data_IF_594235612465
#
_entry.id   IF_594235612465
#
_cell.length_a   1.000
_cell.length_b   1.000
_cell.length_c   1.000
_cell.angle_alpha   90.00
_cell.angle_beta   90.00
_cell.angle_gamma   90.00
#
_symmetry.space_group_name_H-M   'P 1'
#
loop_
_entity.id
_entity.type
_entity.pdbx_description
1 polymer ?
#
# COMPACT_ATOMS: atom_id res chain seq x y z
N UNK A 1 -14.26 -6.47 -3.38
CA UNK A 1 -12.99 -6.43 -2.25
C UNK A 1 -12.03 -6.23 -3.45
N UNK A 2 -11.15 -6.71 -3.86
CA UNK A 2 -9.70 -6.33 -4.46
C UNK A 2 -9.58 -5.36 -5.35
N UNK A 3 -10.59 -4.78 -5.74
CA UNK A 3 -10.62 -3.07 -6.61
C UNK A 3 -10.94 -2.42 -5.43
N UNK A 4 -11.64 -2.23 -4.34
CA UNK A 4 -11.85 -1.40 -3.03
C UNK A 4 -10.38 -1.05 -2.71
N UNK A 5 -9.68 -2.43 -2.58
CA UNK A 5 -8.31 -2.41 -2.15
C UNK A 5 -7.19 -1.63 -2.80
N UNK A 6 -7.49 -2.14 -3.62
CA UNK A 6 -6.62 -1.74 -5.13
C UNK A 6 -6.67 -0.38 -5.27
N UNK A 7 -7.62 0.49 -5.28
CA UNK A 7 -8.30 1.89 -5.65
C UNK A 7 -8.40 2.82 -4.86
N UNK A 8 -9.08 2.54 -3.80
CA UNK A 8 -9.47 3.17 -2.24
C UNK A 8 -8.45 3.35 -1.57
N UNK A 9 -8.29 1.47 -0.69
CA UNK A 9 -7.36 1.71 0.46
C UNK A 9 -5.75 2.03 -0.10
N UNK A 10 -5.43 1.51 -1.15
CA UNK A 10 -4.32 1.96 -1.60
C UNK A 10 -3.82 3.39 -1.43
N UNK A 11 -4.85 4.13 -2.26
CA UNK A 11 -4.36 5.26 -2.31
C UNK A 11 -4.45 6.32 -0.89
N UNK A 12 -5.58 5.92 -0.21
CA UNK A 12 -5.86 6.27 1.35
C UNK A 12 -4.31 6.26 2.02
N UNK A 13 -4.07 4.89 1.60
CA UNK A 13 -3.10 4.59 2.59
C UNK A 13 -1.20 5.22 2.30
N UNK A 14 -1.05 5.59 0.72
CA UNK A 14 0.24 6.49 0.36
C UNK A 14 -0.32 7.71 0.69
N UNK A 15 -1.04 8.33 1.41
CA UNK A 15 -0.81 9.37 2.17
C UNK A 15 -0.33 9.85 3.11
N UNK A 16 0.20 8.31 3.52
CA UNK A 16 0.61 8.33 4.78
C UNK A 16 1.99 8.09 5.13
N UNK A 17 2.86 8.98 5.81
CA UNK A 17 4.14 9.19 5.54
C UNK A 17 5.13 8.03 6.14
N UNK A 18 6.59 7.58 5.43
CA UNK A 18 7.18 6.48 5.77
C UNK A 18 6.73 5.35 4.90
N UNK A 19 5.45 4.92 4.36
CA UNK A 19 5.05 3.96 3.94
C UNK A 19 4.98 3.50 2.90
N UNK A 20 4.94 2.70 2.15
CA UNK A 20 4.62 1.82 0.99
C UNK A 20 3.86 0.90 0.87
N UNK A 21 2.53 1.60 -0.09
CA UNK A 21 1.74 0.09 -0.21
C UNK A 21 1.83 -0.39 -1.79
N UNK A 22 2.66 -1.33 -2.25
CA UNK A 22 2.55 -1.53 -3.50
C UNK A 22 1.33 -2.04 -4.66
N UNK A 23 0.88 -3.28 -4.02
CA UNK A 23 -0.30 -4.00 -4.57
C UNK A 23 -1.13 -4.50 -3.27
N UNK A 24 -2.49 -4.79 -4.12
CA UNK A 24 -2.96 -6.10 -3.69
C UNK A 24 -3.11 -7.15 -3.76
N UNK A 25 -2.91 -8.47 -2.66
CA UNK A 25 -3.16 -9.76 -3.35
C UNK A 25 -4.28 -10.59 -2.72
N UNK A 26 -4.41 -11.56 -3.65
CA UNK A 26 -5.70 -12.30 -3.62
C UNK A 26 -7.16 -11.57 -4.27
N UNK A 27 -8.17 -12.15 -4.40
CA UNK A 27 -9.32 -11.73 -5.03
C UNK A 27 -8.97 -11.46 -6.81
N UNK A 28 -10.00 -11.15 -7.73
CA UNK A 28 -10.03 -10.92 -8.70
C UNK A 28 -10.33 -9.40 -9.68
N UNK A 29 -9.54 -8.74 -10.09
CA UNK A 29 -9.82 -7.41 -10.91
C UNK A 29 -10.97 -7.68 -11.93
N UNK A 30 -12.14 -6.81 -11.66
CA UNK A 30 -12.93 -6.66 -12.62
C UNK A 30 -12.92 -6.02 -13.86
N UNK A 31 -12.94 -6.04 -14.66
CA UNK A 31 -13.16 -5.73 -16.19
C UNK A 31 -14.62 -6.03 -17.03
N UNK A 32 -14.43 -5.62 -18.06
CA UNK A 32 -15.55 -5.70 -19.35
C UNK A 32 -14.55 -6.54 -20.06
N UNK A 33 -15.47 -7.13 -20.57
CA UNK A 33 -15.08 -7.94 -21.35
C UNK A 33 -16.03 -8.23 -22.47
N UNK A 34 -16.02 -8.33 -23.92
CA UNK A 34 -16.57 -7.71 -25.35
C UNK A 34 -16.01 -8.90 -25.79
N UNK A 35 -17.17 -10.10 -26.14
CA UNK A 35 -17.26 -11.69 -26.59
C UNK A 35 -17.70 -10.84 -27.97
N UNK A 36 -17.00 -11.46 -28.88
CA UNK A 36 -17.34 -11.46 -30.08
C UNK A 36 -17.50 -12.87 -30.70
N UNK A 37 -18.28 -12.79 -32.17
CA UNK A 37 -18.79 -14.00 -32.61
C UNK A 37 -17.67 -13.54 -33.87
N UNK A 38 -16.95 -14.67 -34.23
CA UNK A 38 -15.78 -15.00 -35.47
C UNK A 38 -16.75 -14.93 -36.49
N UNK A 39 -18.19 -15.67 -36.69
CA UNK A 39 -18.78 -15.54 -37.97
C UNK A 39 -19.24 -14.57 -38.51
N UNK A 40 -19.84 -13.57 -37.36
CA UNK A 40 -20.25 -12.33 -37.90
C UNK A 40 -19.61 -11.53 -37.68
N UNK A 41 -18.37 -11.51 -37.16
CA UNK A 41 -17.06 -10.39 -37.64
C UNK A 41 -16.51 -10.78 -39.73
N UNK A 42 -16.63 -12.50 -40.11
CA UNK A 42 -16.27 -12.46 -40.88
C UNK A 42 -17.57 -11.69 -42.20
N UNK A 43 -18.33 -12.25 -41.80
CA UNK A 43 -19.77 -11.53 -42.50
C UNK A 43 -20.11 -10.45 -42.69
N UNK A 44 -19.28 -10.07 -41.71
CA UNK A 44 -19.51 -8.27 -42.35
C UNK A 44 -18.55 -7.58 -42.06
N UNK A 45 -17.57 -8.70 -42.56
CA UNK A 45 -15.92 -7.83 -42.70
C UNK A 45 -15.53 -6.49 -41.99
N UNK A 46 -15.49 -7.18 -40.90
CA UNK A 46 -14.55 -5.81 -39.69
C UNK A 46 -13.55 -6.74 -38.64
N UNK A 47 -12.89 -6.05 -38.84
CA UNK A 47 -11.34 -6.85 -37.64
C UNK A 47 -11.25 -6.32 -36.74
N UNK A 48 -10.50 -7.20 -36.15
CA UNK A 48 -10.48 -7.04 -34.35
C UNK A 48 -9.73 -5.48 -34.23
N UNK A 49 -8.65 -4.82 -35.22
CA UNK A 49 -8.53 -3.89 -34.52
C UNK A 49 -9.35 -2.58 -34.68
N UNK A 50 -10.41 -2.87 -35.88
CA UNK A 50 -11.59 -1.90 -35.69
C UNK A 50 -12.28 -1.92 -34.35
N UNK A 51 -12.58 -3.18 -33.93
CA UNK A 51 -13.23 -3.19 -32.48
C UNK A 51 -12.47 -2.33 -31.20
N UNK A 52 -10.85 -2.81 -31.59
CA UNK A 52 -10.27 -2.48 -30.63
C UNK A 52 -9.96 -0.77 -30.60
N UNK A 53 -10.37 -0.05 -31.81
CA UNK A 53 -10.11 1.29 -32.06
C UNK A 53 -11.19 1.83 -31.65
N UNK A 54 -12.57 1.07 -32.39
CA UNK A 54 -13.73 2.07 -31.59
C UNK A 54 -13.90 2.07 -30.26
N UNK A 55 -13.67 0.68 -29.19
CA UNK A 55 -13.88 0.82 -28.00
C UNK A 55 -13.39 1.81 -27.37
N UNK A 56 -11.53 2.05 -27.85
CA UNK A 56 -11.12 2.93 -27.03
C UNK A 56 -11.00 4.34 -27.44
N UNK A 57 -11.32 4.74 -28.44
CA UNK A 57 -12.14 6.08 -28.87
C UNK A 57 -13.55 6.33 -28.04
N UNK A 58 -14.31 5.30 -27.92
CA UNK A 58 -15.48 6.02 -27.22
C UNK A 58 -15.26 5.56 -25.49
N UNK A 59 -14.03 5.13 -25.34
CA UNK A 59 -13.38 5.16 -23.81
C UNK A 59 -12.72 5.96 -23.37
N UNK A 60 -12.17 7.03 -24.08
CA UNK A 60 -11.11 7.81 -23.64
C UNK A 60 -12.03 9.17 -23.67
N UNK A 61 -11.29 9.32 -22.08
CA UNK A 61 -11.73 10.82 -21.38
C UNK A 61 -10.87 11.62 -22.17
N UNK A 62 -11.56 13.03 -23.05
CA UNK A 62 -11.28 13.87 -23.66
C UNK A 62 -11.58 14.94 -22.78
N UNK A 63 -10.80 15.82 -22.13
CA UNK A 63 -10.69 17.00 -21.72
C UNK A 63 -11.06 18.14 -22.16
N UNK A 64 -11.85 18.52 -22.23
CA UNK A 64 -12.37 19.66 -23.64
C UNK A 64 -12.77 20.93 -22.64
N UNK A 65 -11.54 21.30 -21.98
CA UNK A 65 -11.23 22.92 -21.18
C UNK A 65 -12.04 22.78 -20.31
N UNK A 66 -12.03 24.65 -19.96
CA UNK A 66 -12.17 25.30 -18.82
C UNK A 66 -13.88 26.20 -18.86
N UNK A 67 -14.31 26.08 -18.66
CA UNK A 67 -15.56 27.13 -18.17
C UNK A 67 -15.87 28.01 -17.40
N UNK A 68 -15.32 29.40 -17.84
CA UNK A 68 -15.62 30.43 -16.89
C UNK A 68 -16.97 30.95 -16.50
N UNK A 69 -17.29 30.68 -15.31
CA UNK A 69 -18.81 30.98 -15.33
C UNK A 69 -18.96 32.64 -13.49
N UNK A 70 -18.71 33.38 -13.96
CA UNK A 70 -18.81 34.61 -12.89
C UNK A 70 -17.03 34.25 -12.50
N UNK A 71 -17.35 33.76 -10.87
CA UNK A 71 -16.12 33.59 -10.02
C UNK A 71 -15.42 32.31 -10.08
N UNK A 72 -16.10 31.63 -10.63
CA UNK A 72 -15.89 29.62 -10.68
C UNK A 72 -15.79 28.94 -12.02
N UNK A 73 -14.49 28.73 -11.94
CA UNK A 73 -13.66 27.46 -12.85
C UNK A 73 -14.33 26.88 -12.98
N UNK A 74 -15.38 26.38 -13.88
CA UNK A 74 -15.80 24.83 -14.24
C UNK A 74 -14.99 23.78 -15.52
N UNK A 75 -14.14 22.80 -14.89
CA UNK A 75 -13.54 21.80 -16.08
C UNK A 75 -14.71 21.28 -16.81
N UNK A 76 -14.53 21.22 -17.84
CA UNK A 76 -15.44 20.33 -18.70
C UNK A 76 -14.80 19.30 -19.21
N UNK A 77 -15.49 18.11 -19.28
CA UNK A 77 -15.07 17.14 -19.68
C UNK A 77 -16.12 16.91 -20.72
N UNK A 78 -15.66 16.08 -21.96
CA UNK A 78 -16.09 15.65 -22.66
C UNK A 78 -16.76 14.52 -22.43
N UNK A 79 -17.84 13.72 -22.02
CA UNK A 79 -18.62 12.59 -21.17
C UNK A 79 -17.87 11.11 -22.65
N UNK A 80 -16.62 10.64 -22.02
CA UNK A 80 -15.88 9.47 -22.76
C UNK A 80 -15.91 8.32 -22.34
N UNK A 81 -15.91 8.23 -20.69
CA UNK A 81 -16.11 7.52 -20.18
C UNK A 81 -17.74 6.19 -19.43
N UNK A 82 -17.40 5.24 -20.42
CA UNK A 82 -18.93 4.35 -19.85
C UNK A 82 -18.32 4.02 -18.70
N UNK A 83 -19.45 4.16 -17.79
CA UNK A 83 -19.51 3.35 -16.59
C UNK A 83 -20.63 2.16 -16.38
N UNK A 84 -21.58 2.34 -17.36
CA UNK A 84 -22.70 1.21 -17.03
C UNK A 84 -21.86 -0.09 -18.63
N UNK A 85 -21.79 -1.24 -18.05
CA UNK A 85 -21.36 -2.34 -18.86
C UNK A 85 -22.46 -2.42 -19.79
N UNK A 86 -23.91 -2.07 -19.93
CA UNK A 86 -24.88 -2.17 -21.14
C UNK A 86 -24.77 -1.27 -22.16
N UNK A 87 -23.73 0.37 -21.55
CA UNK A 87 -23.35 0.93 -23.07
C UNK A 87 -22.26 0.76 -23.44
N UNK A 88 -21.43 -0.66 -23.06
CA UNK A 88 -20.59 -0.60 -24.21
C UNK A 88 -21.23 -1.71 -25.67
N UNK A 89 -22.63 -1.99 -25.31
CA UNK A 89 -23.36 -2.91 -26.32
C UNK A 89 -23.15 -1.77 -27.39
N UNK A 90 -23.96 -0.60 -26.55
CA UNK A 90 -24.20 0.54 -27.96
C UNK A 90 -23.14 1.30 -28.97
N UNK A 91 -21.67 0.62 -28.26
CA UNK A 91 -20.95 1.24 -29.06
C UNK A 91 -20.62 1.30 -30.47
N UNK A 92 -20.55 2.41 -31.99
CA UNK A 92 -20.84 1.72 -32.90
C UNK A 92 -19.74 1.89 -32.96
N UNK A 93 -19.24 0.32 -34.10
CA UNK A 93 -17.62 0.02 -34.54
C UNK A 93 -17.36 0.47 -35.65
N UNK A 94 -18.45 0.32 -36.69
CA UNK A 94 -17.99 0.93 -37.68
C UNK A 94 -19.67 1.25 -38.71
N UNK A 95 -19.32 1.72 -39.86
CA UNK A 95 -20.32 1.79 -40.64
C UNK A 95 -20.11 0.96 -42.01
N UNK A 96 -21.28 0.24 -42.04
CA UNK A 96 -21.02 -0.79 -43.74
C UNK A 96 -22.48 -0.13 -44.71
N UNK A 97 -22.35 0.53 -45.52
CA UNK A 97 -23.55 0.31 -46.42
C UNK A 97 -24.31 1.87 -45.91
N UNK A 98 -23.76 2.92 -45.16
CA UNK A 98 -24.39 3.98 -44.57
C UNK A 98 -25.25 3.32 -43.07
N UNK A 99 -25.13 2.19 -42.92
CA UNK A 99 -25.74 1.28 -41.57
C UNK A 99 -24.99 1.64 -40.45
N UNK A 100 -24.76 1.64 -38.84
CA UNK A 100 -23.87 1.62 -38.05
C UNK A 100 -24.06 0.11 -37.30
N UNK A 101 -22.86 0.07 -37.70
CA UNK A 101 -23.01 -1.71 -36.55
C UNK A 101 -22.35 -1.43 -35.23
N UNK A 102 -23.03 -1.76 -34.47
CA UNK A 102 -22.81 -2.16 -32.73
C UNK A 102 -21.85 -3.17 -32.39
N UNK A 103 -21.73 -3.41 -31.20
CA UNK A 103 -21.26 -4.19 -30.35
C UNK A 103 -22.09 -5.22 -30.00
N UNK A 104 -23.22 -4.89 -29.74
CA UNK A 104 -24.44 -5.71 -29.80
C UNK A 104 -24.72 -6.83 -30.97
N UNK A 105 -24.44 -6.38 -32.33
CA UNK A 105 -24.73 -6.85 -33.35
C UNK A 105 -23.52 -7.56 -33.65
N UNK A 106 -22.43 -7.76 -33.01
CA UNK A 106 -21.20 -8.70 -33.36
C UNK A 106 -21.07 -9.83 -31.89
N UNK A 107 -21.37 -9.21 -31.50
CA UNK A 107 -21.37 -10.03 -29.62
C UNK A 107 -22.10 -9.29 -28.35
N UNK A 108 -21.21 -9.09 -27.65
CA UNK A 108 -22.15 -8.47 -26.08
C UNK A 108 -20.78 -8.20 -25.28
N UNK A 109 -21.15 -7.18 -24.50
CA UNK A 109 -20.42 -6.89 -23.04
C UNK A 109 -20.66 -7.24 -21.69
N UNK A 110 -19.84 -7.58 -21.12
CA UNK A 110 -20.26 -8.76 -20.00
C UNK A 110 -18.82 -7.69 -18.89
N UNK A 111 -19.58 -7.75 -17.63
CA UNK A 111 -18.30 -7.47 -16.94
C UNK A 111 -18.12 -9.16 -15.98
N UNK A 112 -17.04 -8.96 -16.41
CA UNK A 112 -16.38 -10.36 -15.51
C UNK A 112 -14.83 -9.90 -14.50
N UNK A 113 -14.81 -10.86 -14.44
CA UNK A 113 -13.34 -11.72 -13.31
C UNK A 113 -12.54 -11.80 -13.57
N UNK A 114 -11.13 -10.80 -13.91
CA UNK A 114 -9.55 -11.57 -14.25
C UNK A 114 -9.71 -12.60 -13.83
N UNK A 115 -9.06 -13.77 -14.53
CA UNK A 115 -8.32 -15.26 -14.84
C UNK A 115 -7.69 -14.83 -13.02
N UNK A 116 -7.71 -15.44 -12.17
CA UNK A 116 -7.20 -15.45 -10.71
C UNK A 116 -6.07 -16.44 -10.69
N UNK A 117 -4.99 -15.23 -10.47
CA UNK A 117 -3.54 -15.87 -10.39
C UNK A 117 -3.37 -16.09 -9.30
N UNK A 118 -3.54 -15.67 -7.93
CA UNK A 118 -3.12 -15.50 -6.66
C UNK A 118 -3.85 -15.36 -5.90
N UNK A 119 -4.60 -16.51 -4.66
CA UNK A 119 -5.38 -16.67 -3.81
C UNK A 119 -4.93 -16.48 -2.47
N UNK A 120 -4.80 -15.48 -1.87
CA UNK A 120 -4.80 -15.14 -0.33
C UNK A 120 -5.32 -15.82 0.22
N UNK A 121 -5.37 -16.68 1.46
CA UNK A 121 -6.38 -17.36 2.54
C UNK A 121 -5.94 -16.67 4.02
N UNK A 122 -6.93 -16.57 4.55
CA UNK A 122 -7.07 -15.91 6.17
C UNK A 122 -7.85 -16.67 6.76
N UNK A 123 -7.11 -17.91 7.81
CA UNK A 123 -7.76 -18.84 8.52
C UNK A 123 -8.96 -19.68 7.92
N UNK A 124 -8.23 -19.76 6.61
CA UNK A 124 -8.61 -20.73 5.33
C UNK A 124 -10.08 -19.84 4.81
N UNK A 125 -9.85 -18.68 4.91
CA UNK A 125 -11.06 -18.38 4.13
C UNK A 125 -10.11 -17.22 2.89
N UNK A 126 -11.16 -16.83 2.11
CA UNK A 126 -10.54 -16.33 0.51
C UNK A 126 -10.64 -14.98 0.90
N UNK A 127 -9.32 -14.24 1.17
CA UNK A 127 -9.19 -12.43 1.61
C UNK A 127 -8.32 -12.19 0.67
N UNK A 128 -8.69 -10.61 0.74
CA UNK A 128 -7.79 -9.63 0.22
C UNK A 128 -6.95 -9.12 0.68
N UNK A 129 -5.63 -9.19 1.00
CA UNK A 129 -4.34 -8.50 1.75
C UNK A 129 -4.07 -7.45 1.30
N UNK A 130 -3.54 -6.09 1.67
CA UNK A 130 -2.45 -5.36 1.27
C UNK A 130 -1.68 -5.22 2.36
N UNK A 131 -0.61 -5.42 1.31
CA UNK A 131 0.77 -5.66 2.28
C UNK A 131 1.48 -4.11 2.51
N UNK A 132 1.75 -3.82 3.89
CA UNK A 132 2.08 -2.38 4.00
C UNK A 132 3.90 -2.15 4.35
N UNK A 133 4.47 -1.56 3.42
CA UNK A 133 6.44 -1.49 3.38
C UNK A 133 6.62 -0.34 4.18
N UNK A 134 7.37 -0.34 5.32
CA UNK A 134 8.15 0.95 5.80
C UNK A 134 8.59 1.41 4.23
N UNK A 135 9.23 2.52 4.31
CA UNK A 135 10.32 3.14 3.28
C UNK A 135 11.90 3.04 3.74
N UNK A 136 12.67 3.19 2.91
CA UNK A 136 13.81 2.63 3.41
C UNK A 136 14.27 4.12 4.36
N UNK A 137 14.71 3.66 5.44
CA UNK A 137 15.31 5.23 6.55
C UNK A 137 14.33 5.57 7.23
N UNK A 138 12.34 5.18 7.28
CA UNK A 138 11.53 5.60 7.98
C UNK A 138 11.80 4.54 9.06
N UNK A 139 10.89 5.01 10.64
CA UNK A 139 10.92 4.41 11.63
C UNK A 139 9.86 3.60 11.58
N UNK A 140 9.98 2.13 11.45
CA UNK A 140 9.20 1.32 12.05
C UNK A 140 7.33 1.36 13.01
N UNK A 141 8.09 1.74 13.92
CA UNK A 141 7.27 2.12 14.68
C UNK A 141 6.06 3.06 14.56
N UNK A 142 7.12 4.24 14.06
CA UNK A 142 6.03 5.65 13.67
C UNK A 142 5.08 5.28 12.53
N UNK A 143 5.11 4.58 11.54
CA UNK A 143 4.89 4.13 10.27
C UNK A 143 3.55 3.18 10.53
N UNK A 144 3.59 2.25 11.89
CA UNK A 144 3.01 1.75 12.06
C UNK A 144 1.65 2.34 12.83
N UNK A 145 2.34 2.81 13.32
CA UNK A 145 1.07 4.32 14.11
C UNK A 145 0.54 4.78 13.47
N UNK A 146 1.18 5.61 12.46
CA UNK A 146 0.29 6.58 11.39
C UNK A 146 -0.76 5.28 10.50
N UNK A 147 -0.51 4.19 9.96
CA UNK A 147 -1.08 3.48 9.43
C UNK A 147 -2.84 2.99 10.80
N UNK A 148 -2.30 2.71 12.10
CA UNK A 148 -3.50 2.29 13.11
C UNK A 148 -4.06 3.86 13.36
N UNK A 149 -3.15 5.16 13.24
CA UNK A 149 -4.20 6.12 13.65
C UNK A 149 -5.13 6.58 12.35
N UNK A 150 -4.74 5.83 11.44
CA UNK A 150 -5.38 5.88 10.10
C UNK A 150 -6.83 5.02 10.18
N UNK A 151 -6.22 3.86 10.56
CA UNK A 151 -7.52 2.62 10.51
C UNK A 151 -8.87 3.30 10.64
N UNK A 152 -9.37 3.64 11.44
CA UNK A 152 -10.78 4.17 11.99
C UNK A 152 -11.37 5.10 10.48
N UNK A 153 -11.14 6.25 9.89
CA UNK A 153 -11.20 6.64 8.77
C UNK A 153 -10.97 6.29 7.38
N UNK A 154 -10.36 4.81 7.63
CA UNK A 154 -10.40 3.99 6.26
C UNK A 154 -11.15 2.95 6.39
N UNK A 155 -11.77 2.66 7.80
CA UNK A 155 -12.57 1.80 7.74
C UNK A 155 -14.13 2.59 7.47
N UNK A 156 -14.30 4.08 7.93
CA UNK A 156 -15.64 4.66 7.55
C UNK A 156 -15.86 4.97 5.93
N UNK A 157 -14.39 4.63 5.32
CA UNK A 157 -14.56 4.71 3.89
C UNK A 157 -15.00 3.77 2.71
N UNK A 158 -14.72 2.69 3.15
CA UNK A 158 -15.01 1.25 2.68
C UNK A 158 -16.41 1.50 2.33
N UNK A 159 -17.13 0.22 1.53
CA UNK A 159 -18.12 -0.08 1.18
C UNK A 159 -18.58 -0.62 2.01
N UNK A 160 -20.15 -0.65 2.20
CA UNK A 160 -21.00 -1.27 3.19
C UNK A 160 -20.51 -2.98 3.32
N UNK A 161 -20.10 -3.78 4.31
CA UNK A 161 -19.83 -5.49 4.41
C UNK A 161 -18.18 -5.47 4.04
N UNK A 162 -17.33 -4.50 3.89
CA UNK A 162 -16.23 -4.96 3.65
C UNK A 162 -15.30 -4.51 5.38
N UNK A 163 -15.03 -5.53 6.07
CA UNK A 163 -14.19 -5.44 7.13
C UNK A 163 -12.64 -5.35 6.61
N UNK A 164 -12.15 -4.49 7.59
CA UNK A 164 -10.55 -4.08 7.38
C UNK A 164 -10.13 -4.07 8.84
N UNK A 165 -8.80 -5.85 8.62
CA UNK A 165 -8.19 -6.15 10.30
C UNK A 165 -6.93 -6.05 9.68
N UNK A 166 -6.25 -5.64 11.03
CA UNK A 166 -4.36 -5.60 10.68
C UNK A 166 -4.58 -7.66 11.14
N UNK A 167 -3.77 -8.07 10.11
CA UNK A 167 -3.27 -9.68 10.33
C UNK A 167 -2.04 -9.59 11.07
N UNK A 168 -1.03 -8.65 10.12
CA UNK A 168 0.09 -9.15 10.75
C UNK A 168 0.87 -7.19 11.38
N UNK A 169 1.53 -7.60 12.01
CA UNK A 169 2.31 -6.32 12.74
C UNK A 169 3.85 -6.40 13.46
N UNK A 170 4.53 -5.97 12.22
CA UNK A 170 6.10 -6.02 12.78
C UNK A 170 6.48 -5.40 14.17
N UNK A 171 5.70 -3.74 14.30
CA UNK A 171 6.31 -3.06 15.06
C UNK A 171 6.25 -3.49 16.88
N UNK A 172 5.24 -4.54 17.59
CA UNK A 172 5.12 -5.12 18.27
C UNK A 172 6.73 -5.87 18.22
N UNK A 173 7.13 -6.79 17.25
CA UNK A 173 8.24 -7.56 17.70
C UNK A 173 9.84 -6.31 17.75
N UNK A 174 9.82 -5.43 17.38
CA UNK A 174 10.45 -4.09 17.06
C UNK A 174 10.67 -3.71 18.73
N UNK A 175 9.47 -3.40 19.29
CA UNK A 175 9.46 -3.17 20.47
C UNK A 175 9.44 -4.24 21.45
N UNK A 176 9.25 -4.79 21.56
CA UNK A 176 9.48 -6.22 22.36
C UNK A 176 11.45 -6.48 22.55
N UNK A 177 11.83 -6.12 21.13
CA UNK A 177 13.61 -6.27 21.15
C UNK A 177 14.37 -5.46 21.45
N UNK A 178 13.28 -3.93 21.10
CA UNK A 178 13.86 -2.76 22.00
C UNK A 178 13.84 -2.74 23.73
N UNK A 179 12.90 -3.32 24.18
CA UNK A 179 12.47 -3.71 25.69
C UNK A 179 13.12 -4.39 26.46
N UNK A 180 13.53 -5.88 25.74
CA UNK A 180 14.52 -7.01 25.84
C UNK A 180 15.68 -6.06 26.06
N UNK A 181 16.83 -5.62 25.59
CA UNK A 181 18.00 -5.06 24.91
C UNK A 181 17.67 -4.10 26.21
N UNK A 182 16.86 -2.78 26.56
CA UNK A 182 16.93 -2.22 27.82
C UNK A 182 17.24 -2.78 28.59
N UNK A 183 16.04 -3.53 28.94
CA UNK A 183 16.48 -4.89 30.06
C UNK A 183 17.29 -5.16 30.39
N UNK A 184 18.04 -6.42 29.19
CA UNK A 184 19.64 -6.50 29.20
C UNK A 184 20.61 -5.92 29.60
N UNK A 185 20.57 -4.75 28.72
CA UNK A 185 21.71 -3.26 29.40
C UNK A 185 21.18 -2.93 30.79
N UNK A 186 20.27 -2.72 31.26
CA UNK A 186 20.12 -2.40 32.64
C UNK A 186 20.14 -3.57 33.65
N UNK A 187 20.00 -4.67 33.76
CA UNK A 187 20.50 -5.44 34.59
C UNK A 187 22.29 -5.62 33.94
N UNK A 188 22.86 -5.80 32.94
CA UNK A 188 24.13 -5.75 32.98
C UNK A 188 24.70 -4.57 33.61
N UNK A 189 24.14 -3.33 33.36
CA UNK A 189 25.06 -2.25 33.87
C UNK A 189 24.76 -2.75 35.68
N UNK A 190 23.73 -3.02 36.30
CA UNK A 190 23.33 -3.17 37.66
C UNK A 190 24.18 -4.20 38.38
N UNK A 191 24.45 -5.51 37.54
CA UNK A 191 25.65 -6.11 37.87
C UNK A 191 27.11 -5.83 38.20
N UNK A 192 27.42 -4.68 37.01
CA UNK A 192 29.07 -4.26 36.55
C UNK A 192 29.07 -3.29 38.03
N UNK A 193 27.74 -2.65 37.92
CA UNK A 193 28.15 -1.90 39.43
C UNK A 193 28.25 -1.79 40.63
N UNK A 194 27.34 -3.82 41.07
CA UNK A 194 28.02 -4.31 42.03
C UNK A 194 29.28 -4.84 41.78
N UNK A 195 29.50 -5.39 40.75
CA UNK A 195 30.69 -5.98 40.73
C UNK A 195 32.11 -4.89 41.01
N UNK A 196 31.47 -3.40 40.63
CA UNK A 196 32.73 -2.23 40.65
C UNK A 196 32.87 -2.32 42.06
N UNK A 197 31.65 -2.02 42.92
CA UNK A 197 31.51 -1.90 44.30
C UNK A 197 32.34 -2.53 44.76
N UNK A 198 32.31 -3.84 45.28
CA UNK A 198 33.07 -5.06 45.69
C UNK A 198 34.47 -5.13 45.33
N UNK A 199 35.05 -5.05 44.03
CA UNK A 199 36.41 -4.67 43.87
C UNK A 199 37.26 -3.79 43.69
N UNK A 200 36.55 -2.71 44.09
CA UNK A 200 37.42 -1.08 44.16
C UNK A 200 37.17 -0.84 45.69
N UNK A 201 36.48 -1.57 46.77
CA UNK A 201 35.81 -0.67 48.25
C UNK A 201 36.03 0.59 48.09
N UNK A 202 35.54 1.16 47.74
CA UNK A 202 35.01 2.75 46.92
C UNK A 202 34.35 2.76 46.33
N UNK A 203 32.88 3.33 46.78
CA UNK A 203 31.72 3.63 46.40
C UNK A 203 31.85 4.62 45.61
N UNK A 204 32.32 5.77 45.91
CA UNK A 204 32.34 6.85 44.81
C UNK A 204 33.64 6.67 43.52
N UNK A 205 34.57 5.83 43.64
CA UNK A 205 35.66 5.37 42.60
C UNK A 205 34.66 4.63 41.37
N UNK A 206 33.60 3.69 42.25
CA UNK A 206 32.51 3.22 41.01
C UNK A 206 31.52 3.33 40.69
N UNK A 207 30.92 4.62 41.05
CA UNK A 207 30.45 5.93 40.13
C UNK A 207 30.95 6.14 38.93
N UNK A 208 31.80 6.53 39.71
CA UNK A 208 32.41 7.64 37.98
C UNK A 208 32.49 6.28 37.32
N UNK A 209 32.68 5.33 37.16
CA UNK A 209 33.21 4.37 36.27
C UNK A 209 31.94 4.19 35.61
N UNK A 210 30.85 4.05 36.71
CA UNK A 210 29.30 3.27 36.17
C UNK A 210 28.59 4.32 35.66
N UNK A 211 29.11 5.42 35.83
CA UNK A 211 28.49 6.93 34.95
C UNK A 211 28.80 6.23 33.50
N UNK A 212 29.99 6.37 33.53
CA UNK A 212 30.99 6.18 32.14
C UNK A 212 30.47 5.58 31.06
N UNK A 213 29.43 4.27 31.57
CA UNK A 213 29.04 3.60 30.50
C UNK A 213 27.87 4.08 29.67
N UNK A 214 26.70 4.25 30.26
CA UNK A 214 25.36 5.12 29.99
C UNK A 214 26.29 6.56 28.93
N UNK A 215 26.85 6.71 29.43
CA UNK A 215 27.54 8.06 28.88
C UNK A 215 27.92 7.89 27.81
N UNK A 216 28.86 6.82 27.38
CA UNK A 216 29.45 6.39 26.17
C UNK A 216 28.37 5.88 25.14
N UNK A 217 27.72 5.28 25.80
CA UNK A 217 26.20 4.79 24.62
C UNK A 217 25.27 5.92 24.18
N UNK A 218 25.00 6.67 25.11
CA UNK A 218 24.20 7.81 25.21
C UNK A 218 24.83 8.90 23.50
N UNK A 219 26.46 9.12 23.80
CA UNK A 219 27.21 9.21 22.78
C UNK A 219 27.16 8.95 21.73
N UNK A 220 27.27 7.41 21.82
CA UNK A 220 27.02 6.76 20.36
C UNK A 220 25.87 7.03 19.18
N UNK A 221 24.76 7.19 20.28
CA UNK A 221 23.14 7.41 19.88
C UNK A 221 23.22 8.89 19.38
N UNK A 222 23.74 9.77 20.20
CA UNK A 222 24.08 11.62 19.53
C UNK A 222 25.03 11.60 18.09
N UNK A 223 25.88 10.49 17.99
CA UNK A 223 27.02 10.31 16.93
C UNK A 223 25.77 9.48 15.57
N UNK A 224 25.27 8.72 15.82
CA UNK A 224 24.42 7.85 14.93
C UNK A 224 23.09 8.71 14.30
N UNK A 225 22.65 9.68 15.55
CA UNK A 225 21.47 10.45 14.85
C UNK A 225 22.00 11.82 14.30
N UNK A 226 23.15 12.07 14.83
CA UNK A 226 23.66 12.73 13.30
C UNK A 226 24.66 12.67 12.46
N UNK A 227 24.37 11.43 12.28
CA UNK A 227 24.73 10.61 11.15
C UNK A 227 23.66 10.26 10.06
N UNK A 228 22.51 10.75 10.45
CA UNK A 228 21.40 10.64 9.68
C UNK A 228 20.80 9.12 9.90
N UNK A 229 21.22 8.97 10.91
CA UNK A 229 21.28 6.75 11.04
C UNK A 229 19.51 6.58 11.71
N UNK A 230 18.66 5.98 11.44
CA UNK A 230 17.53 5.22 12.53
C UNK A 230 17.93 4.15 13.54
N UNK A 231 17.46 4.58 14.56
CA UNK A 231 17.52 3.65 15.50
C UNK A 231 16.77 2.10 14.81
N UNK A 232 16.95 1.28 14.62
CA UNK A 232 16.61 0.28 14.39
C UNK A 232 17.31 -0.93 15.02
N UNK A 233 16.51 -2.18 14.60
CA UNK A 233 17.03 -3.78 15.22
C UNK A 233 18.72 -3.54 14.27
N UNK A 234 18.95 -3.47 13.53
CA UNK A 234 20.03 -3.94 12.88
C UNK A 234 21.08 -2.47 13.78
N UNK A 235 21.22 -1.20 13.72
CA UNK A 235 22.16 -0.65 14.19
C UNK A 235 22.34 -0.80 15.86
N UNK A 236 21.30 -1.20 16.76
CA UNK A 236 21.06 -1.81 17.93
C UNK A 236 22.19 -2.74 18.29
N UNK A 237 22.10 -4.14 17.17
CA UNK A 237 22.61 -5.37 16.83
C UNK A 237 24.13 -4.57 16.58
N UNK A 238 24.67 -3.67 15.65
CA UNK A 238 26.08 -3.51 15.47
C UNK A 238 26.65 -2.49 16.92
N UNK A 239 25.88 -2.35 17.61
CA UNK A 239 26.22 -1.75 19.09
C UNK A 239 26.52 -2.48 19.99
N UNK A 240 26.01 -3.48 19.77
CA UNK A 240 26.44 -4.71 21.17
C UNK A 240 27.49 -5.49 19.89
N UNK A 241 27.27 -5.63 18.64
CA UNK A 241 28.60 -6.42 18.59
C UNK A 241 29.54 -5.76 18.57
N UNK A 242 30.06 -4.37 18.65
CA UNK A 242 31.30 -3.96 18.85
C UNK A 242 31.79 -4.01 20.64
N UNK A 243 31.01 -4.50 20.79
CA UNK A 243 31.62 -4.86 22.80
C UNK A 243 31.97 -6.22 22.49
N UNK A 244 32.26 -7.12 22.04
CA UNK A 244 32.96 -8.58 21.89
C UNK A 244 34.33 -8.24 21.51
#
# INVERSE_FOLDING_TARGET
>A
LYTEAYTKLRQMLSGIPGIVAPAAYGGSKTRVYIYVDPGKLEALNISQTEISQAIKDNTTMIPSGIAEIGSINYAIDAKGMIVDVEEFNDIVITYRNGNPIYVKDIGHAEKAGVIQTNIARVDGKEQVYLPIFKRPGANTIESVNGVRAALPVLKSRMSDGIELNVIFDQSSYVQNSISGLAYAGLGGLALVIIVLVLFLGNWRSALVVSISLPLSILFAFIVLSMAGQAVNSITLDGITLVRR
#
